data_IF_605419113463
#
_entry.id   IF_605419113463
#
_cell.length_a   1.000
_cell.length_b   1.000
_cell.length_c   1.000
_cell.angle_alpha   90.00
_cell.angle_beta   90.00
_cell.angle_gamma   90.00
#
_symmetry.space_group_name_H-M   'P 1'
#
loop_
_entity.id
_entity.type
_entity.pdbx_description
1 polymer ?
#
# COMPACT_ATOMS: atom_id res chain seq x y z
N UNK A 1 0.73 -13.31 29.01
CA UNK A 1 -0.38 -11.82 28.28
C UNK A 1 0.71 -10.96 28.03
N UNK A 2 2.10 -10.73 28.43
CA UNK A 2 3.34 -9.69 28.35
C UNK A 2 4.10 -10.01 27.05
N UNK A 3 4.15 -11.74 26.36
CA UNK A 3 4.59 -12.15 25.47
C UNK A 3 4.05 -12.03 23.88
N UNK A 4 2.64 -11.74 23.77
CA UNK A 4 2.47 -11.72 22.47
C UNK A 4 2.10 -9.90 22.22
N UNK A 5 2.29 -9.33 23.65
CA UNK A 5 2.61 -7.69 23.00
C UNK A 5 3.90 -7.32 22.69
N UNK A 6 5.14 -8.11 23.38
CA UNK A 6 6.18 -8.11 23.43
C UNK A 6 6.26 -8.83 21.69
N UNK A 7 6.13 -9.86 21.44
CA UNK A 7 6.26 -10.04 20.04
C UNK A 7 5.39 -9.05 18.90
N UNK A 8 4.31 -8.57 19.28
CA UNK A 8 3.57 -7.34 18.53
C UNK A 8 4.58 -6.11 18.22
N UNK A 9 5.31 -5.71 19.46
CA UNK A 9 5.96 -4.82 19.08
C UNK A 9 7.35 -4.77 19.25
N UNK A 10 7.79 -6.42 18.77
CA UNK A 10 9.07 -6.92 17.92
C UNK A 10 8.59 -6.95 16.57
N UNK A 11 7.83 -7.58 16.32
CA UNK A 11 7.17 -7.15 14.80
C UNK A 11 6.85 -5.97 13.95
N UNK A 12 6.58 -5.37 15.22
CA UNK A 12 5.93 -3.93 15.04
C UNK A 12 7.27 -2.45 14.59
N UNK A 13 8.12 -2.90 15.06
CA UNK A 13 9.42 -2.64 15.21
C UNK A 13 10.15 -3.07 13.93
N UNK A 14 10.42 -4.22 14.12
CA UNK A 14 11.03 -5.26 13.03
C UNK A 14 10.98 -4.59 11.85
N UNK A 15 9.42 -4.16 11.18
CA UNK A 15 9.09 -3.80 9.62
C UNK A 15 9.03 -2.48 9.59
N UNK A 16 9.70 -1.31 11.03
CA UNK A 16 10.10 -0.08 11.26
C UNK A 16 11.44 -0.27 10.42
N UNK A 17 12.07 -1.03 11.69
CA UNK A 17 13.54 -0.47 11.29
C UNK A 17 14.04 -1.34 9.71
N UNK A 18 12.90 -2.48 8.91
CA UNK A 18 13.52 -2.49 7.83
C UNK A 18 13.54 -1.11 7.05
N UNK A 19 11.99 -0.61 7.05
CA UNK A 19 11.69 0.95 6.06
C UNK A 19 12.62 2.00 6.14
N UNK A 20 13.47 1.81 7.37
CA UNK A 20 14.09 3.22 8.11
C UNK A 20 15.79 2.88 7.32
N UNK A 21 16.29 1.14 7.38
CA UNK A 21 16.98 0.93 6.58
C UNK A 21 17.37 1.25 5.54
N UNK A 22 15.84 0.84 4.65
CA UNK A 22 15.87 1.01 3.59
C UNK A 22 16.10 2.91 2.62
N UNK A 23 15.47 3.35 3.60
CA UNK A 23 15.23 4.70 3.72
C UNK A 23 17.27 5.34 3.82
N UNK A 24 17.41 5.05 4.40
CA UNK A 24 19.08 4.81 5.04
C UNK A 24 19.99 4.50 3.54
N UNK A 25 19.57 3.74 3.18
CA UNK A 25 20.65 2.84 1.85
C UNK A 25 20.16 4.25 0.79
N UNK A 26 18.72 4.55 0.55
CA UNK A 26 18.84 5.78 -0.50
C UNK A 26 19.40 7.00 -0.24
N UNK A 27 19.42 7.29 1.14
CA UNK A 27 20.42 8.53 1.96
C UNK A 27 22.17 8.29 1.21
N UNK A 28 22.08 7.13 1.47
CA UNK A 28 23.42 6.55 1.65
C UNK A 28 24.63 6.90 -0.29
N UNK A 29 23.72 5.89 -1.23
CA UNK A 29 23.29 6.12 -2.45
C UNK A 29 23.05 7.14 -2.97
N UNK A 30 22.41 8.38 -2.50
CA UNK A 30 22.19 9.57 -3.15
C UNK A 30 23.46 10.23 -2.48
N UNK A 31 24.25 10.54 -1.34
CA UNK A 31 25.57 11.35 -1.33
C UNK A 31 26.30 10.81 -1.91
N UNK A 32 26.45 9.10 -2.33
CA UNK A 32 27.54 8.97 -3.36
C UNK A 32 27.18 9.51 -4.59
N UNK A 33 25.93 9.68 -5.20
CA UNK A 33 25.52 10.74 -6.30
C UNK A 33 25.87 11.93 -6.45
N UNK A 34 25.66 12.78 -4.97
CA UNK A 34 25.84 13.80 -5.28
C UNK A 34 27.20 14.19 -5.20
N UNK A 35 28.23 13.78 -4.54
CA UNK A 35 29.94 13.32 -4.67
C UNK A 35 30.11 13.20 -6.06
N UNK A 36 29.79 12.53 -6.58
CA UNK A 36 30.52 12.07 -7.92
C UNK A 36 29.82 13.21 -8.59
N UNK A 37 28.61 13.85 -8.76
CA UNK A 37 27.96 14.80 -9.71
C UNK A 37 29.03 16.01 -8.97
N UNK A 38 29.27 16.30 -7.95
CA UNK A 38 29.88 17.70 -7.82
C UNK A 38 31.60 17.38 -8.17
N UNK A 39 32.18 16.41 -7.93
CA UNK A 39 33.13 16.11 -8.74
C UNK A 39 33.45 15.95 -10.57
N UNK A 40 32.30 16.11 -10.91
CA UNK A 40 31.98 16.56 -12.48
C UNK A 40 31.89 17.51 -12.74
N UNK A 41 31.12 18.31 -11.90
CA UNK A 41 30.71 20.02 -11.96
C UNK A 41 32.16 20.79 -11.75
N UNK A 42 33.20 20.26 -10.97
CA UNK A 42 34.64 20.75 -10.62
C UNK A 42 35.85 20.44 -12.05
N UNK A 43 34.97 20.00 -12.90
CA UNK A 43 36.18 19.60 -13.99
C UNK A 43 36.35 21.01 -14.68
N UNK A 44 37.82 21.36 -14.94
CA UNK A 44 37.74 23.00 -15.30
C UNK A 44 37.65 23.36 -16.38
N UNK A 45 36.81 22.06 -17.60
CA UNK A 45 36.94 22.84 -19.15
C UNK A 45 35.22 22.36 -19.07
N UNK A 46 34.50 22.18 -18.05
CA UNK A 46 32.70 22.26 -18.40
C UNK A 46 32.69 23.52 -18.22
N UNK A 47 31.43 24.30 -18.98
CA UNK A 47 31.21 25.25 -19.45
C UNK A 47 30.14 25.80 -17.54
N UNK A 48 30.66 27.31 -17.56
CA UNK A 48 30.09 27.66 -16.14
C UNK A 48 28.52 27.13 -16.19
N UNK A 49 27.49 27.61 -16.79
CA UNK A 49 26.35 26.85 -16.60
C UNK A 49 26.25 25.49 -17.24
N UNK A 50 27.03 24.66 -17.18
CA UNK A 50 26.66 22.83 -17.00
C UNK A 50 27.14 22.82 -15.79
N UNK A 51 27.98 23.17 -15.24
CA UNK A 51 28.56 23.25 -13.86
C UNK A 51 27.77 23.55 -12.99
N UNK A 52 26.51 24.70 -13.31
CA UNK A 52 25.64 25.45 -12.40
C UNK A 52 24.55 24.27 -12.08
N UNK A 53 24.25 23.87 -13.37
CA UNK A 53 23.07 22.87 -13.87
C UNK A 53 23.66 21.53 -12.95
N UNK A 54 24.70 20.91 -13.19
CA UNK A 54 24.79 20.00 -12.09
C UNK A 54 24.17 19.85 -10.64
N UNK A 55 25.20 21.05 -10.32
CA UNK A 55 25.49 21.56 -8.55
C UNK A 55 23.81 21.84 -8.04
N UNK A 56 22.89 22.36 -9.33
CA UNK A 56 21.71 22.66 -9.01
C UNK A 56 20.92 21.02 -8.72
N UNK A 57 21.00 20.29 -9.94
CA UNK A 57 20.32 18.92 -10.01
C UNK A 57 21.06 18.40 -9.04
N UNK A 58 22.04 18.18 -8.44
CA UNK A 58 22.56 16.99 -7.36
C UNK A 58 22.21 17.55 -6.08
N UNK A 59 22.07 19.31 -6.04
CA UNK A 59 21.15 19.80 -4.49
C UNK A 59 19.90 19.38 -4.12
N UNK A 60 19.07 19.42 -5.14
CA UNK A 60 17.68 19.07 -5.18
C UNK A 60 17.74 17.49 -5.25
N UNK A 61 18.50 16.88 -5.84
CA UNK A 61 18.42 15.15 -5.11
C UNK A 61 18.66 15.16 -3.55
N UNK A 62 19.93 15.72 -3.31
CA UNK A 62 20.06 15.92 -1.97
C UNK A 62 18.78 16.29 -0.66
N UNK A 63 17.95 17.26 -1.33
CA UNK A 63 17.26 18.16 -0.61
C UNK A 63 15.88 16.46 -0.80
N UNK A 64 15.65 16.39 -1.70
CA UNK A 64 14.31 15.54 -2.36
C UNK A 64 14.47 13.86 -0.86
N UNK A 65 15.60 13.57 -1.18
CA UNK A 65 15.94 12.15 -0.81
C UNK A 65 16.28 12.76 0.68
N UNK A 66 16.47 14.02 1.49
CA UNK A 66 16.56 14.41 3.01
C UNK A 66 15.18 14.48 3.34
N UNK A 67 13.78 14.66 2.45
CA UNK A 67 12.75 14.68 2.88
C UNK A 67 12.07 13.18 2.77
N UNK A 68 12.68 12.49 1.72
CA UNK A 68 11.81 11.30 1.85
C UNK A 68 12.21 10.62 3.22
N UNK A 69 13.94 10.22 3.81
CA UNK A 69 13.96 9.94 5.01
C UNK A 69 13.35 10.45 5.97
N UNK A 70 13.47 12.27 6.14
CA UNK A 70 12.06 12.43 6.93
C UNK A 70 10.37 12.41 7.33
N UNK A 71 9.86 11.78 5.84
CA UNK A 71 9.23 11.27 5.77
C UNK A 71 8.70 10.00 6.08
N UNK A 72 9.72 9.18 5.95
CA UNK A 72 10.04 7.43 6.34
C UNK A 72 9.82 7.86 8.22
N UNK A 73 10.66 8.58 8.25
CA UNK A 73 10.48 8.82 10.24
C UNK A 73 9.47 8.77 10.53
N UNK A 74 8.52 9.82 10.00
CA UNK A 74 7.64 10.90 10.68
C UNK A 74 6.19 9.53 10.36
N UNK A 75 6.58 8.63 9.10
CA UNK A 75 5.23 7.75 8.27
C UNK A 75 5.54 6.60 8.78
N UNK A 76 6.41 5.52 9.49
CA UNK A 76 7.10 4.97 9.98
C UNK A 76 5.41 3.82 11.04
N UNK A 77 5.26 4.85 11.84
CA UNK A 77 4.70 4.33 12.89
C UNK A 77 3.21 4.38 12.68
N UNK A 78 2.94 5.00 10.67
CA UNK A 78 1.37 4.38 10.60
C UNK A 78 1.66 4.11 9.31
N UNK A 79 2.92 3.33 8.65
CA UNK A 79 2.75 2.67 7.41
C UNK A 79 2.33 1.68 6.79
N UNK A 80 1.26 0.86 7.70
CA UNK A 80 -0.25 0.20 7.81
C UNK A 80 -1.22 1.37 6.94
N UNK A 81 -0.67 2.20 7.06
CA UNK A 81 -1.96 3.28 6.80
C UNK A 81 -1.80 3.79 4.73
N UNK A 82 -2.51 3.22 4.20
CA UNK A 82 -2.45 3.54 2.34
C UNK A 82 -2.18 5.12 2.09
N UNK A 83 -2.77 5.71 2.84
CA UNK A 83 -2.41 7.15 2.26
C UNK A 83 -0.78 7.72 2.93
N UNK A 84 -0.32 7.21 4.25
CA UNK A 84 1.05 7.02 4.25
C UNK A 84 1.94 6.23 3.64
N UNK A 85 1.65 5.09 2.71
CA UNK A 85 2.63 4.34 1.55
C UNK A 85 2.36 5.15 0.36
N UNK A 86 1.54 5.62 -0.38
CA UNK A 86 0.74 6.83 -1.37
C UNK A 86 2.17 7.79 -0.99
N UNK A 87 2.28 8.45 0.61
CA UNK A 87 3.12 9.96 0.33
C UNK A 87 4.23 9.67 0.29
N UNK A 88 4.73 8.22 0.78
CA UNK A 88 6.07 7.69 0.89
C UNK A 88 6.25 6.96 -0.20
N UNK A 89 5.62 6.49 -1.21
CA UNK A 89 5.91 5.98 -3.11
C UNK A 89 5.80 7.51 -3.46
N UNK A 90 5.11 8.26 -3.68
CA UNK A 90 5.60 9.74 -3.88
C UNK A 90 7.00 10.52 -3.87
N UNK A 91 6.93 10.54 -2.68
CA UNK A 91 8.28 11.09 -2.26
C UNK A 91 9.61 10.45 -2.71
N UNK A 92 9.58 9.01 -2.44
CA UNK A 92 10.50 7.98 -3.53
C UNK A 92 10.60 8.42 -5.08
N UNK A 93 9.41 8.70 -5.59
CA UNK A 93 9.34 9.02 -7.31
C UNK A 93 9.83 10.44 -7.56
N UNK A 94 9.46 11.20 -6.47
CA UNK A 94 10.34 12.73 -6.47
C UNK A 94 12.23 12.12 -6.47
N UNK A 95 12.16 11.64 -5.22
CA UNK A 95 13.74 11.09 -5.72
C UNK A 95 14.26 10.86 -6.87
N UNK A 96 13.41 10.09 -7.31
CA UNK A 96 13.93 9.05 -8.59
C UNK A 96 14.15 10.43 -9.62
N UNK A 97 12.86 11.06 -10.27
CA UNK A 97 13.28 12.33 -10.66
C UNK A 97 14.18 13.10 -10.46
N UNK A 98 14.56 13.74 -9.39
CA UNK A 98 15.65 13.99 -9.52
C UNK A 98 17.03 13.98 -10.02
N UNK A 99 16.73 12.53 -9.06
CA UNK A 99 18.60 11.68 -10.07
C UNK A 99 18.17 11.67 -11.84
N UNK A 100 16.94 11.63 -12.12
CA UNK A 100 17.16 11.50 -13.21
C UNK A 100 17.57 12.80 -14.13
N UNK A 101 17.07 13.90 -13.35
CA UNK A 101 17.86 15.21 -13.28
C UNK A 101 19.28 15.47 -13.39
N UNK A 102 20.08 14.74 -12.51
CA UNK A 102 21.04 15.26 -12.44
C UNK A 102 21.54 14.13 -13.65
N UNK A 103 21.81 12.72 -14.08
CA UNK A 103 21.92 12.19 -15.07
C UNK A 103 21.59 12.91 -16.62
N UNK A 104 20.73 13.56 -16.66
CA UNK A 104 20.07 14.42 -17.71
C UNK A 104 21.41 15.52 -17.83
N UNK A 105 21.51 16.41 -16.41
CA UNK A 105 22.80 17.19 -16.75
C UNK A 105 23.70 17.30 -16.90
N UNK A 106 24.51 15.93 -16.09
CA UNK A 106 25.40 14.90 -16.61
C UNK A 106 25.77 14.79 -18.22
N UNK A 107 25.00 14.30 -18.47
CA UNK A 107 25.42 13.90 -20.20
C UNK A 107 24.80 14.99 -20.86
N UNK A 108 24.36 16.44 -20.84
CA UNK A 108 24.55 17.61 -21.16
C UNK A 108 26.02 18.21 -20.89
N UNK A 109 26.52 18.09 -20.22
CA UNK A 109 27.85 18.36 -19.87
C UNK A 109 28.84 17.86 -20.72
N UNK A 110 28.69 16.44 -21.16
CA UNK A 110 29.26 15.65 -22.01
C UNK A 110 29.15 16.16 -23.60
N UNK A 111 28.11 16.52 -23.73
CA UNK A 111 27.83 17.30 -25.31
C UNK A 111 28.67 18.07 -25.65
N UNK A 112 28.48 19.27 -24.82
CA UNK A 112 29.02 20.56 -25.14
C UNK A 112 31.01 20.45 -25.13
N UNK A 113 31.32 19.43 -25.07
CA UNK A 113 32.80 18.88 -25.09
C UNK A 113 33.11 18.26 -25.99
N UNK A 114 32.53 17.98 -27.31
CA UNK A 114 32.51 17.43 -28.15
C UNK A 114 33.40 18.27 -29.37
N UNK A 115 33.28 19.16 -29.28
CA UNK A 115 34.66 20.49 -29.51
C UNK A 115 36.27 20.11 -29.26
N UNK A 116 35.98 19.24 -27.85
CA UNK A 116 37.61 19.43 -26.86
C UNK A 116 38.52 18.32 -27.28
N UNK A 117 40.11 18.50 -26.93
CA UNK A 117 40.64 17.46 -27.24
C UNK A 117 40.39 15.98 -26.42
N UNK A 118 40.96 15.18 -27.07
CA UNK A 118 40.10 13.77 -26.34
C UNK A 118 40.51 13.50 -25.35
N UNK A 119 41.72 13.61 -24.56
CA UNK A 119 42.42 13.44 -23.02
C UNK A 119 40.94 14.21 -22.40
N UNK A 120 40.49 14.96 -22.73
CA UNK A 120 39.53 15.45 -21.83
C UNK A 120 38.24 15.57 -21.77
N UNK A 121 38.06 15.09 -22.76
CA UNK A 121 36.74 14.38 -23.21
C UNK A 121 36.70 12.89 -22.33
N UNK A 122 37.71 12.37 -22.38
CA UNK A 122 38.08 10.86 -21.43
C UNK A 122 37.75 11.17 -20.27
N UNK A 123 38.26 11.74 -19.39
CA UNK A 123 38.18 12.15 -18.33
C UNK A 123 36.77 13.02 -17.66
N UNK A 124 36.28 13.70 -18.56
CA UNK A 124 34.90 13.88 -18.03
C UNK A 124 33.58 12.71 -18.24
N UNK A 125 34.26 12.41 -19.67
CA UNK A 125 33.15 10.84 -19.98
C UNK A 125 33.48 9.68 -18.61
N UNK A 126 34.27 9.71 -18.10
CA UNK A 126 34.81 8.36 -16.90
C UNK A 126 33.38 9.26 -15.89
N UNK A 127 33.48 10.50 -15.73
CA UNK A 127 32.98 11.03 -14.30
C UNK A 127 31.38 10.94 -14.58
N UNK A 128 30.91 11.26 -15.74
CA UNK A 128 29.40 10.71 -16.51
C UNK A 128 29.37 9.71 -16.26
N UNK A 129 29.87 8.54 -16.65
CA UNK A 129 29.83 7.09 -16.22
C UNK A 129 29.66 6.95 -14.99
N UNK A 130 30.52 7.38 -14.12
CA UNK A 130 30.86 6.96 -12.60
C UNK A 130 29.43 7.73 -11.78
N UNK A 131 28.76 9.02 -12.71
CA UNK A 131 27.84 9.09 -12.13
C UNK A 131 26.38 8.94 -12.43
N UNK A 132 26.04 8.22 -13.74
CA UNK A 132 24.97 7.30 -13.95
C UNK A 132 24.90 6.13 -13.31
N UNK A 133 26.32 5.09 -13.26
CA UNK A 133 26.43 3.84 -12.05
C UNK A 133 25.81 4.31 -10.67
N UNK A 134 26.11 5.78 -10.17
CA UNK A 134 25.77 5.71 -9.13
C UNK A 134 24.44 6.52 -8.68
N UNK A 135 23.77 6.92 -9.76
CA UNK A 135 22.45 7.17 -10.31
C UNK A 135 21.57 5.70 -10.47
N UNK A 136 22.03 4.56 -10.86
CA UNK A 136 21.56 3.33 -10.74
C UNK A 136 21.62 3.03 -9.49
N UNK A 137 22.45 3.28 -8.98
CA UNK A 137 22.02 2.43 -7.45
C UNK A 137 21.97 2.81 -6.39
N UNK A 138 20.75 4.14 -6.47
CA UNK A 138 19.90 5.14 -6.12
C UNK A 138 18.87 4.45 -6.84
N UNK A 139 18.83 4.44 -7.67
CA UNK A 139 17.21 3.49 -8.11
C UNK A 139 16.77 2.40 -7.76
N UNK A 140 17.95 1.60 -7.60
CA UNK A 140 17.77 0.33 -6.96
C UNK A 140 17.20 0.24 -5.69
N UNK A 141 18.17 1.07 -4.95
CA UNK A 141 18.13 1.38 -3.67
C UNK A 141 16.50 1.74 -3.22
N UNK A 142 15.62 2.47 -4.24
CA UNK A 142 14.46 3.93 -4.30
C UNK A 142 13.46 2.16 -4.73
N UNK A 143 13.90 1.46 -5.61
CA UNK A 143 12.87 -0.23 -5.94
C UNK A 143 13.12 -0.93 -4.79
N UNK A 144 13.85 -1.50 -4.25
CA UNK A 144 13.59 -1.98 -2.97
C UNK A 144 13.02 -1.87 -2.03
N UNK A 145 12.84 -0.13 -1.42
CA UNK A 145 12.00 0.68 -0.71
C UNK A 145 10.60 0.84 -1.46
N UNK A 146 10.06 0.68 -2.46
CA UNK A 146 8.69 1.06 -3.16
C UNK A 146 8.64 -0.75 -3.40
N UNK A 147 9.30 -1.52 -3.18
CA UNK A 147 8.78 -3.15 -3.43
C UNK A 147 8.40 -3.59 -1.63
N UNK A 148 9.26 -2.64 -0.78
CA UNK A 148 8.48 -3.18 0.65
C UNK A 148 7.60 -2.58 0.74
N UNK A 149 7.61 -1.14 0.02
CA UNK A 149 5.88 -0.13 0.49
C UNK A 149 4.55 -1.26 -0.11
N UNK A 150 5.00 -2.07 -1.11
CA UNK A 150 3.91 -2.17 -2.16
C UNK A 150 3.98 -3.95 -1.56
N UNK A 151 4.77 -4.24 -0.46
CA UNK A 151 4.27 -6.00 0.18
C UNK A 151 3.48 -5.39 1.32
N UNK A 152 4.14 -4.36 2.45
CA UNK A 152 3.37 -3.88 2.89
C UNK A 152 1.61 -3.34 3.01
N UNK A 153 1.58 -2.90 1.96
CA UNK A 153 0.37 -2.81 1.05
C UNK A 153 -0.62 -4.01 0.60
N UNK A 154 -0.34 -5.00 0.85
CA UNK A 154 -0.53 -6.03 -0.36
C UNK A 154 -1.00 -6.88 1.38
N UNK A 155 -0.18 -6.59 2.38
CA UNK A 155 -0.53 -7.45 3.51
C UNK A 155 -1.95 -6.84 3.74
N UNK A 156 -1.92 -5.44 3.72
CA UNK A 156 -3.54 -4.62 4.48
C UNK A 156 -4.19 -4.88 3.40
N UNK A 157 -4.14 -5.24 2.28
CA UNK A 157 -5.47 -5.61 1.24
C UNK A 157 -5.55 -7.07 0.92
N UNK A 158 -5.72 -7.97 2.04
CA UNK A 158 -7.04 -9.43 1.74
C UNK A 158 -8.12 -9.44 1.46
N UNK A 159 -8.21 -8.37 0.47
CA UNK A 159 -9.52 -8.71 -0.07
C UNK A 159 -9.76 -9.70 -0.97
N UNK A 160 -7.99 -10.16 -1.62
CA UNK A 160 -7.73 -11.78 -2.51
C UNK A 160 -8.53 -12.95 -2.07
N UNK A 161 -8.23 -13.50 -0.80
CA UNK A 161 -8.96 -14.79 -0.46
C UNK A 161 -9.96 -14.81 -0.73
N UNK A 162 -10.92 -13.80 -0.90
CA UNK A 162 -12.46 -14.26 -0.67
C UNK A 162 -12.93 -13.80 -2.04
N UNK A 163 -11.90 -13.23 -2.70
CA UNK A 163 -12.53 -12.62 -4.30
C UNK A 163 -12.12 -13.69 -5.55
N UNK A 164 -10.90 -14.68 -5.09
CA UNK A 164 -10.24 -15.50 -5.48
C UNK A 164 -11.10 -16.55 -4.81
N UNK A 165 -11.66 -16.87 -4.23
CA UNK A 165 -12.66 -18.04 -3.37
C UNK A 165 -14.23 -17.36 -4.90
N UNK A 166 -14.68 -16.39 -4.53
CA UNK A 166 -15.64 -15.85 -5.23
C UNK A 166 -15.59 -16.76 -6.81
N UNK A 167 -14.29 -16.18 -7.75
CA UNK A 167 -13.97 -16.00 -8.70
C UNK A 167 -13.81 -17.64 -9.30
N UNK A 168 -12.98 -18.81 -8.51
CA UNK A 168 -13.02 -20.18 -8.13
C UNK A 168 -14.86 -20.66 -8.25
N UNK A 169 -15.21 -20.15 -7.46
CA UNK A 169 -17.07 -20.58 -7.23
C UNK A 169 -17.69 -20.81 -8.30
N UNK A 170 -17.50 -19.51 -9.21
CA UNK A 170 -18.01 -19.06 -10.47
C UNK A 170 -17.38 -19.98 -11.44
N UNK A 171 -15.86 -20.57 -11.82
CA UNK A 171 -15.75 -21.06 -12.47
C UNK A 171 -16.46 -22.55 -12.14
N UNK A 172 -16.36 -22.64 -10.87
CA UNK A 172 -16.87 -24.26 -11.08
C UNK A 172 -18.15 -24.49 -11.17
N UNK A 173 -19.29 -23.13 -10.75
CA UNK A 173 -20.49 -23.24 -11.43
C UNK A 173 -21.36 -23.09 -12.93
N UNK A 174 -20.13 -22.58 -14.03
CA UNK A 174 -20.38 -22.32 -15.07
C UNK A 174 -20.10 -23.45 -15.98
N UNK A 175 -19.50 -24.69 -15.50
CA UNK A 175 -18.94 -25.80 -15.85
C UNK A 175 -20.05 -26.33 -16.31
N UNK A 176 -20.44 -26.91 -17.14
CA UNK A 176 -21.44 -27.66 -17.86
C UNK A 176 -21.43 -29.14 -17.65
N UNK A 177 -22.08 -29.80 -17.79
CA UNK A 177 -22.26 -31.59 -17.72
C UNK A 177 -21.22 -31.88 -19.12
N UNK A 178 -19.87 -32.63 -18.49
CA UNK A 178 -19.19 -33.20 -19.38
C UNK A 178 -17.39 -32.28 -19.06
N UNK A 179 -17.31 -31.53 -18.41
CA UNK A 179 -16.60 -31.11 -17.87
C UNK A 179 -15.73 -30.98 -16.53
N UNK A 180 -15.72 -32.33 -15.88
CA UNK A 180 -15.35 -32.39 -14.43
C UNK A 180 -14.12 -32.64 -14.14
N UNK A 181 -13.07 -32.86 -14.73
CA UNK A 181 -11.68 -32.20 -14.65
C UNK A 181 -11.85 -30.25 -14.68
N UNK A 182 -12.60 -29.95 -15.45
CA UNK A 182 -12.00 -28.22 -15.16
C UNK A 182 -12.78 -28.32 -13.68
N UNK A 183 -14.08 -28.61 -13.51
CA UNK A 183 -14.62 -28.63 -12.22
C UNK A 183 -13.97 -29.11 -10.74
N UNK A 184 -12.90 -30.16 -10.88
CA UNK A 184 -12.04 -30.75 -9.98
C UNK A 184 -10.91 -29.82 -9.51
N UNK A 185 -10.60 -28.82 -11.23
CA UNK A 185 -9.60 -28.07 -10.78
C UNK A 185 -10.28 -26.23 -10.19
N UNK A 186 -11.07 -26.25 -10.65
CA UNK A 186 -12.26 -25.25 -10.01
C UNK A 186 -11.62 -25.20 -8.52
N UNK A 187 -12.51 -26.71 -8.25
CA UNK A 187 -12.34 -27.34 -6.38
C UNK A 187 -11.12 -27.14 -5.89
N UNK A 188 -10.13 -27.63 -6.63
CA UNK A 188 -8.73 -26.78 -5.85
C UNK A 188 -8.34 -25.60 -5.77
N UNK A 189 -8.73 -24.68 -6.92
CA UNK A 189 -8.96 -23.51 -6.30
C UNK A 189 -9.79 -22.82 -5.49
N UNK A 190 -10.53 -23.35 -4.97
CA UNK A 190 -11.46 -23.23 -4.03
C UNK A 190 -10.86 -23.18 -2.40
N UNK A 191 -10.40 -24.98 -2.38
CA UNK A 191 -10.13 -24.75 -1.22
C UNK A 191 -8.38 -24.52 -1.02
N UNK A 192 -7.73 -23.78 -2.09
CA UNK A 192 -6.34 -23.22 -2.20
C UNK A 192 -7.08 -21.40 -1.45
N UNK A 193 -7.86 -21.05 -1.74
CA UNK A 193 -8.35 -19.72 -1.56
C UNK A 193 -9.13 -19.96 -0.08
N UNK A 194 -10.16 -20.96 0.57
CA UNK A 194 -10.51 -21.38 1.66
C UNK A 194 -9.55 -21.58 2.26
N UNK A 195 -8.15 -22.27 2.71
CA UNK A 195 -6.78 -22.36 3.49
C UNK A 195 -6.27 -21.05 3.61
N UNK A 196 -5.88 -20.06 2.64
CA UNK A 196 -6.07 -18.51 3.05
C UNK A 196 -7.29 -18.07 3.94
N UNK A 197 -8.39 -18.32 3.87
CA UNK A 197 -9.29 -17.49 4.47
C UNK A 197 -9.03 -18.27 6.40
N UNK A 198 -8.93 -19.74 6.25
CA UNK A 198 -8.89 -20.15 7.58
C UNK A 198 -7.75 -19.38 8.28
N UNK A 199 -6.47 -18.89 7.60
CA UNK A 199 -5.26 -18.69 8.18
C UNK A 199 -5.34 -17.15 8.39
N UNK A 200 -6.10 -16.13 7.69
CA UNK A 200 -6.71 -15.55 8.15
C UNK A 200 -7.73 -15.07 9.38
N UNK A 201 -8.36 -15.82 9.35
CA UNK A 201 -9.11 -16.17 10.25
C UNK A 201 -8.18 -16.55 11.33
N UNK A 202 -7.50 -17.44 12.02
CA UNK A 202 -6.87 -18.02 12.80
C UNK A 202 -5.79 -16.78 13.48
N UNK A 203 -5.01 -16.04 12.08
CA UNK A 203 -4.82 -14.89 12.68
C UNK A 203 -5.00 -13.77 13.27
N UNK A 204 -6.18 -13.78 12.90
CA UNK A 204 -7.19 -12.76 13.69
C UNK A 204 -8.23 -12.52 15.05
N UNK A 205 -8.23 -14.10 15.06
CA UNK A 205 -8.62 -14.55 16.44
C UNK A 205 -7.57 -14.88 17.58
N UNK A 206 -6.35 -14.85 17.26
CA UNK A 206 -4.67 -14.65 17.74
C UNK A 206 -4.73 -13.10 18.26
N UNK A 207 -5.00 -12.32 17.06
CA UNK A 207 -5.25 -10.95 17.60
C UNK A 207 -6.35 -10.19 18.16
N UNK A 208 -7.10 -11.08 18.18
CA UNK A 208 -8.46 -10.65 19.64
C UNK A 208 -8.69 -11.10 20.59
N UNK A 209 -6.96 -11.86 21.28
CA UNK A 209 -7.17 -12.35 22.57
C UNK A 209 -7.16 -11.64 23.61
N UNK A 210 -8.13 -10.29 23.41
CA UNK A 210 -8.67 -9.05 24.75
C UNK A 210 -10.02 -9.74 24.87
N UNK A 211 -10.96 -10.42 24.16
CA UNK A 211 -12.34 -11.56 23.89
C UNK A 211 -12.24 -12.94 23.68
N UNK A 212 -12.33 -13.51 24.73
CA UNK A 212 -12.52 -15.00 24.70
C UNK A 212 -13.85 -15.35 23.74
N UNK A 213 -14.92 -14.81 23.72
CA UNK A 213 -15.77 -15.25 23.20
C UNK A 213 -15.76 -15.02 21.60
N UNK A 214 -14.89 -13.65 21.47
CA UNK A 214 -15.08 -13.36 19.86
C UNK A 214 -14.00 -14.63 19.66
N UNK A 215 -12.75 -15.02 19.97
CA UNK A 215 -11.86 -15.66 19.84
C UNK A 215 -12.56 -17.32 19.68
N UNK A 216 -13.28 -17.88 20.52
CA UNK A 216 -13.83 -19.15 20.24
C UNK A 216 -14.94 -19.01 19.01
N UNK A 217 -15.78 -17.80 18.65
CA UNK A 217 -16.38 -17.28 16.96
C UNK A 217 -15.31 -17.92 16.11
N UNK A 218 -14.01 -16.91 16.19
CA UNK A 218 -13.64 -17.36 15.04
C UNK A 218 -12.82 -18.51 14.97
N UNK A 219 -12.47 -19.15 16.03
CA UNK A 219 -12.33 -20.27 15.65
C UNK A 219 -12.97 -21.36 15.07
N UNK A 220 -14.42 -21.21 15.36
CA UNK A 220 -15.60 -22.11 14.96
C UNK A 220 -15.61 -21.71 13.61
N UNK A 221 -15.51 -20.77 12.90
CA UNK A 221 -15.76 -20.00 11.68
C UNK A 221 -14.88 -20.75 11.31
N UNK A 222 -13.48 -20.79 11.32
CA UNK A 222 -12.20 -21.66 11.08
C UNK A 222 -12.42 -22.73 10.94
N UNK A 223 -13.17 -23.49 11.75
CA UNK A 223 -13.30 -25.05 11.68
C UNK A 223 -14.55 -25.41 10.91
N UNK A 224 -15.24 -24.34 11.08
CA UNK A 224 -16.65 -24.90 9.82
C UNK A 224 -15.54 -24.46 8.41
N UNK A 225 -15.32 -23.50 8.06
CA UNK A 225 -14.56 -23.63 6.72
C UNK A 225 -13.41 -24.98 6.36
N UNK A 226 -12.99 -25.37 7.43
CA UNK A 226 -11.82 -26.52 7.23
C UNK A 226 -12.58 -27.98 6.99
N UNK A 227 -14.16 -28.07 7.74
CA UNK A 227 -14.92 -28.76 7.57
C UNK A 227 -15.35 -28.96 6.07
N UNK A 228 -16.00 -28.09 5.82
CA UNK A 228 -16.07 -27.87 4.36
C UNK A 228 -15.58 -28.16 3.24
N UNK A 229 -13.80 -27.65 3.31
CA UNK A 229 -13.02 -27.88 2.49
C UNK A 229 -13.15 -29.30 2.26
N UNK A 230 -12.97 -30.18 3.70
CA UNK A 230 -12.25 -31.41 3.52
C UNK A 230 -13.28 -32.27 2.87
N UNK A 231 -14.67 -32.00 2.73
CA UNK A 231 -15.93 -32.48 2.23
C UNK A 231 -15.65 -31.90 0.56
N UNK A 232 -15.69 -30.84 0.33
CA UNK A 232 -15.18 -30.64 -1.17
C UNK A 232 -14.10 -31.31 -1.93
N UNK A 233 -12.59 -31.68 -0.89
CA UNK A 233 -11.69 -31.94 -1.22
C UNK A 233 -11.99 -33.53 -1.98
N UNK A 234 -12.58 -33.79 -0.92
CA UNK A 234 -13.65 -35.44 -0.68
C UNK A 234 -13.81 -35.46 -1.77
N UNK A 235 -14.85 -34.83 -2.22
CA UNK A 235 -16.21 -35.00 -3.83
C UNK A 235 -15.09 -34.58 -4.57
N UNK A 236 -14.37 -33.44 -4.87
CA UNK A 236 -13.30 -33.45 -5.73
C UNK A 236 -12.45 -34.38 -6.12
N UNK A 237 -11.97 -35.42 -5.05
CA UNK A 237 -11.31 -36.68 -5.63
C UNK A 237 -11.99 -37.54 -5.93
N UNK A 238 -13.47 -38.37 -5.59
CA UNK A 238 -14.35 -38.77 -6.59
C UNK A 238 -14.73 -38.65 -7.44
N UNK A 239 -15.02 -37.07 -7.91
CA UNK A 239 -15.15 -36.89 -9.01
C UNK A 239 -13.96 -36.85 -10.10
N UNK A 240 -12.63 -36.84 -9.26
CA UNK A 240 -11.61 -37.03 -10.17
C UNK A 240 -10.99 -38.00 -10.67
N UNK A 241 -11.87 -39.30 -10.17
CA UNK A 241 -11.74 -40.63 -10.56
C UNK A 241 -12.57 -40.83 -11.85
N UNK A 242 -13.59 -40.47 -11.39
CA UNK A 242 -14.74 -41.03 -12.76
C UNK A 242 -15.55 -39.17 -13.10
N UNK A 243 -14.73 -38.71 -14.16
CA UNK A 243 -15.25 -37.37 -14.32
C UNK A 243 -16.37 -37.21 -15.02
N UNK A 244 -16.59 -37.55 -15.74
CA UNK A 244 -17.85 -37.72 -16.51
C UNK A 244 -18.87 -38.31 -15.71
N UNK A 245 -19.39 -38.96 -14.57
CA UNK A 245 -20.13 -38.93 -14.06
C UNK A 245 -21.12 -37.89 -13.36
N UNK A 246 -22.21 -37.84 -13.91
CA UNK A 246 -23.23 -36.77 -13.81
C UNK A 246 -23.24 -36.66 -11.73
N UNK A 247 -23.67 -37.88 -10.95
CA UNK A 247 -24.01 -37.91 -9.71
C UNK A 247 -22.58 -37.48 -8.93
N UNK A 248 -21.53 -38.18 -9.29
CA UNK A 248 -20.27 -37.36 -8.51
C UNK A 248 -19.77 -36.11 -8.54
N UNK A 249 -20.31 -35.38 -10.08
CA UNK A 249 -20.24 -33.87 -10.30
C UNK A 249 -21.29 -33.13 -10.02
N UNK A 250 -22.33 -33.79 -9.46
CA UNK A 250 -23.33 -33.20 -8.58
C UNK A 250 -23.12 -32.80 -7.26
N UNK A 251 -22.80 -33.77 -6.81
CA UNK A 251 -22.10 -34.03 -5.47
C UNK A 251 -20.99 -33.02 -4.65
N UNK A 252 -19.84 -32.88 -6.17
CA UNK A 252 -18.96 -31.77 -5.91
C UNK A 252 -19.56 -30.00 -6.16
N UNK A 253 -20.74 -29.91 -6.75
CA UNK A 253 -21.16 -28.65 -6.76
C UNK A 253 -22.24 -29.06 -5.88
N UNK A 254 -23.21 -29.41 -4.95
CA UNK A 254 -23.41 -29.17 -3.75
C UNK A 254 -22.46 -29.18 -2.49
N UNK A 255 -21.13 -30.03 -2.41
CA UNK A 255 -20.12 -29.40 -1.28
C UNK A 255 -19.31 -27.93 -1.78
N UNK A 256 -19.57 -27.62 -3.24
CA UNK A 256 -19.10 -26.05 -3.65
C UNK A 256 -20.03 -25.42 -2.95
N UNK A 257 -21.36 -25.44 -3.12
CA UNK A 257 -22.26 -24.40 -2.58
C UNK A 257 -22.68 -24.51 -0.72
N UNK A 258 -22.58 -25.64 -0.16
CA UNK A 258 -22.63 -25.67 1.42
C UNK A 258 -21.01 -25.16 1.77
N UNK A 259 -19.82 -25.17 0.55
CA UNK A 259 -18.44 -24.14 0.92
C UNK A 259 -18.86 -22.86 0.96
N UNK A 260 -19.41 -22.61 -0.17
CA UNK A 260 -19.74 -21.35 -0.30
C UNK A 260 -20.96 -20.67 0.71
N UNK A 261 -21.69 -21.26 1.10
CA UNK A 261 -22.60 -20.50 2.27
C UNK A 261 -21.66 -20.00 3.67
N UNK A 262 -20.82 -21.34 3.60
CA UNK A 262 -20.10 -20.83 5.31
C UNK A 262 -18.65 -20.15 4.73
N UNK A 263 -18.21 -20.02 3.74
CA UNK A 263 -17.14 -19.27 3.57
C UNK A 263 -17.45 -17.58 3.59
N UNK A 264 -18.88 -17.50 2.46
CA UNK A 264 -19.50 -15.76 3.20
C UNK A 264 -19.92 -15.67 4.44
N UNK A 265 -20.49 -16.24 5.48
CA UNK A 265 -20.90 -16.23 6.69
C UNK A 265 -19.50 -15.85 7.69
N UNK A 266 -17.93 -16.99 7.36
CA UNK A 266 -16.80 -16.52 7.93
C UNK A 266 -16.52 -15.65 7.07
N UNK A 267 -16.49 -15.10 6.25
CA UNK A 267 -16.25 -13.72 5.60
C UNK A 267 -16.98 -12.35 5.77
N UNK A 268 -18.03 -12.53 5.96
CA UNK A 268 -18.90 -11.57 6.60
C UNK A 268 -18.22 -11.01 7.90
N UNK A 269 -18.06 -11.62 8.41
CA UNK A 269 -17.21 -11.55 10.43
C UNK A 269 -15.65 -10.46 10.08
N UNK A 270 -15.46 -11.32 8.98
CA UNK A 270 -13.73 -10.52 8.62
C UNK A 270 -13.56 -9.23 7.63
N UNK A 271 -14.39 -9.12 6.69
CA UNK A 271 -15.26 -8.46 6.12
C UNK A 271 -15.47 -6.94 7.00
N UNK A 272 -16.38 -7.12 7.79
CA UNK A 272 -16.99 -6.27 8.88
C UNK A 272 -16.10 -5.51 9.58
N UNK A 273 -15.53 -6.36 9.73
CA UNK A 273 -14.12 -5.66 11.19
C UNK A 273 -13.46 -4.87 10.19
N UNK A 274 -12.98 -5.56 8.91
CA UNK A 274 -11.64 -4.73 8.02
C UNK A 274 -12.24 -3.69 7.05
N UNK A 275 -13.80 -3.53 7.00
CA UNK A 275 -14.31 -2.73 5.94
C UNK A 275 -14.74 -1.65 6.83
N UNK A 276 -14.72 -1.49 8.70
CA UNK A 276 -15.10 -0.44 9.36
C UNK A 276 -13.64 0.00 9.67
N UNK A 277 -12.51 -0.77 9.93
CA UNK A 277 -10.99 -0.62 9.92
C UNK A 277 -10.35 0.23 8.71
N UNK A 278 -11.06 -0.46 7.08
CA UNK A 278 -10.71 0.72 6.26
C UNK A 278 -11.49 1.63 6.26
N UNK A 279 -12.91 1.59 6.55
CA UNK A 279 -13.48 3.10 6.69
C UNK A 279 -12.59 4.49 7.65
N UNK A 280 -12.27 3.61 8.74
CA UNK A 280 -11.69 4.69 9.91
C UNK A 280 -10.20 4.97 9.42
N UNK A 281 -9.83 3.89 8.34
CA UNK A 281 -8.60 4.78 7.77
C UNK A 281 -8.71 5.51 6.30
N UNK A 282 -9.50 5.27 5.79
CA UNK A 282 -10.07 6.50 4.79
C UNK A 282 -10.62 8.05 5.32
N UNK A 283 -11.34 7.32 6.35
CA UNK A 283 -11.83 8.85 7.05
C UNK A 283 -10.60 9.53 7.45
N UNK A 284 -9.79 8.93 8.64
CA UNK A 284 -8.41 9.76 8.74
C UNK A 284 -7.43 10.25 8.00
N UNK A 285 -7.30 9.65 6.42
CA UNK A 285 -6.84 10.21 5.25
C UNK A 285 -7.54 11.36 5.06
N UNK A 286 -9.11 11.45 4.83
CA UNK A 286 -9.85 12.60 4.27
C UNK A 286 -9.77 13.76 5.07
N UNK A 287 -9.61 13.48 6.89
CA UNK A 287 -9.97 14.50 8.05
C UNK A 287 -8.44 15.13 7.57
N UNK A 288 -7.21 14.21 7.34
CA UNK A 288 -6.01 15.00 7.16
C UNK A 288 -5.94 15.93 5.83
N UNK A 289 -6.29 15.30 4.91
CA UNK A 289 -6.38 16.59 3.60
C UNK A 289 -7.42 17.42 3.87
N UNK A 290 -8.66 17.47 4.31
CA UNK A 290 -9.43 18.47 4.46
C UNK A 290 -8.70 19.61 5.56
N UNK A 291 -8.27 19.33 5.98
CA UNK A 291 -7.11 20.29 7.16
C UNK A 291 -6.04 21.12 6.80
N UNK A 292 -5.20 20.43 5.76
CA UNK A 292 -4.25 20.84 4.81
C UNK A 292 -5.10 21.65 3.91
N UNK A 293 -6.81 21.38 3.27
CA UNK A 293 -6.92 22.35 2.35
C UNK A 293 -7.44 23.25 2.89
N UNK A 294 -8.05 23.34 4.16
CA UNK A 294 -8.50 24.64 4.75
C UNK A 294 -7.36 25.84 5.35
N UNK A 295 -6.31 25.11 5.25
CA UNK A 295 -4.68 25.57 5.72
C UNK A 295 -4.56 26.45 4.59
N UNK A 296 -4.61 25.50 3.39
CA UNK A 296 -3.90 26.37 2.08
C UNK A 296 -4.75 26.76 1.64
N UNK A 297 -6.57 26.66 1.88
CA UNK A 297 -7.33 28.28 1.68
C UNK A 297 -6.99 29.37 2.11
N UNK A 298 -7.13 28.88 3.58
CA UNK A 298 -7.04 29.88 4.30
C UNK A 298 -5.88 31.15 4.13
N UNK A 299 -4.53 30.99 3.77
CA UNK A 299 -3.00 31.15 3.47
C UNK A 299 -3.56 31.63 2.10
N UNK A 300 -4.27 31.06 1.19
CA UNK A 300 -4.61 31.82 -0.38
C UNK A 300 -5.49 32.64 -0.52
N UNK A 301 -6.32 32.79 0.13
CA UNK A 301 -7.56 33.66 0.65
C UNK A 301 -6.66 35.08 0.99
N UNK A 302 -5.67 35.20 2.21
CA UNK A 302 -5.08 36.15 2.51
C UNK A 302 -4.13 36.43 1.38
N UNK A 303 -3.67 35.84 0.43
CA UNK A 303 -2.42 35.80 -0.72
C UNK A 303 -3.50 36.45 -2.02
N UNK A 304 -4.13 36.24 -2.24
CA UNK A 304 -4.97 35.96 -3.48
C UNK A 304 -6.01 37.66 -3.17
N UNK A 305 -5.72 38.71 -4.81
CA UNK A 305 -6.20 39.50 -4.72
C UNK A 305 -7.43 39.86 -5.87
N UNK A 306 -8.48 38.35 -5.82
CA UNK A 306 -9.02 37.87 -6.65
C UNK A 306 -10.78 37.70 -5.34
N UNK A 307 -11.45 37.03 -6.23
CA UNK A 307 -12.52 36.85 -5.06
C UNK A 307 -12.65 35.53 -4.66
N UNK A 308 -12.50 35.92 -3.34
CA UNK A 308 -11.95 34.42 -2.63
C UNK A 308 -13.48 33.85 -1.37
N UNK A 309 -14.53 35.01 -1.59
CA UNK A 309 -15.64 34.21 -0.99
C UNK A 309 -16.10 32.60 -0.95
N UNK A 310 -16.20 32.33 -2.08
CA UNK A 310 -16.96 30.92 -2.12
C UNK A 310 -15.72 30.14 -1.49
N UNK A 311 -14.55 29.95 -1.86
CA UNK A 311 -13.58 29.09 -1.15
C UNK A 311 -13.07 29.20 0.29
N UNK A 312 -13.62 30.74 0.91
CA UNK A 312 -13.14 30.64 2.52
C UNK A 312 -14.72 30.03 2.70
N UNK A 313 -15.38 30.17 1.83
CA UNK A 313 -16.84 29.62 2.72
C UNK A 313 -17.43 28.31 2.60
N UNK A 314 -16.85 27.59 1.56
CA UNK A 314 -16.42 26.06 1.49
C UNK A 314 -15.74 25.21 2.72
N UNK A 315 -14.37 25.99 2.66
CA UNK A 315 -13.33 25.83 3.59
C UNK A 315 -13.85 26.14 5.19
N UNK A 316 -14.88 27.09 5.39
CA UNK A 316 -15.24 27.26 6.57
C UNK A 316 -16.49 25.95 6.56
N UNK A 317 -17.02 25.71 6.12
CA UNK A 317 -18.08 24.08 5.97
C UNK A 317 -17.34 23.10 6.08
N UNK A 318 -15.76 22.93 5.80
CA UNK A 318 -15.11 21.69 5.71
C UNK A 318 -14.44 21.59 6.96
N UNK A 319 -14.01 22.51 7.63
CA UNK A 319 -13.69 23.08 8.81
C UNK A 319 -14.78 22.80 9.79
N UNK A 320 -15.79 22.66 9.60
CA UNK A 320 -17.06 22.61 10.74
C UNK A 320 -17.00 20.74 10.90
N UNK A 321 -16.77 20.37 9.93
CA UNK A 321 -17.05 18.98 10.17
C UNK A 321 -15.88 17.92 10.07
N UNK A 322 -14.87 18.59 10.50
CA UNK A 322 -13.38 17.69 10.48
C UNK A 322 -13.44 17.55 12.33
N UNK A 323 -14.01 18.15 13.26
CA UNK A 323 -13.90 17.63 14.62
C UNK A 323 -15.08 16.63 14.87
N UNK A 324 -15.93 16.80 14.19
CA UNK A 324 -17.28 15.91 14.54
C UNK A 324 -16.72 14.17 13.85
N UNK A 325 -15.98 14.30 12.79
CA UNK A 325 -15.51 13.19 12.35
C UNK A 325 -14.13 12.56 13.06
N UNK A 326 -13.72 13.28 13.55
CA UNK A 326 -12.41 12.89 14.40
C UNK A 326 -12.54 12.14 15.84
N UNK A 327 -13.85 13.07 16.40
CA UNK A 327 -14.74 11.99 17.07
C UNK A 327 -15.16 10.85 16.64
N UNK A 328 -15.93 10.70 15.57
CA UNK A 328 -16.90 9.85 15.27
C UNK A 328 -15.31 8.63 15.32
N UNK A 329 -14.59 9.09 14.32
CA UNK A 329 -13.15 8.00 14.12
C UNK A 329 -12.93 7.67 16.04
N UNK A 330 -12.60 8.00 16.89
CA UNK A 330 -12.02 7.93 18.09
C UNK A 330 -12.94 7.18 18.56
N UNK A 331 -14.36 7.46 18.61
CA UNK A 331 -15.20 6.01 19.15
C UNK A 331 -15.28 5.18 18.37
N UNK A 332 -15.60 5.41 17.15
CA UNK A 332 -15.56 4.05 16.59
C UNK A 332 -13.85 3.00 16.63
N UNK A 333 -12.74 3.62 17.15
CA UNK A 333 -12.05 2.96 17.39
C UNK A 333 -11.95 2.38 18.76
N UNK A 334 -12.67 3.32 19.98
CA UNK A 334 -12.47 2.58 21.19
C UNK A 334 -13.69 1.47 21.25
N UNK A 335 -15.09 1.84 20.62
CA UNK A 335 -15.87 0.66 20.74
C UNK A 335 -15.87 0.13 18.83
N UNK A 336 -15.68 -0.70 18.50
CA UNK A 336 -15.59 -1.15 17.09
C UNK A 336 -16.41 -1.83 16.67
N UNK A 337 -17.10 -2.76 17.69
CA UNK A 337 -18.26 -3.48 17.28
C UNK A 337 -19.34 -2.86 18.01
N UNK A 338 -19.84 -1.24 18.46
CA UNK A 338 -20.60 -1.07 18.42
C UNK A 338 -21.36 -0.36 17.64
N UNK A 339 -22.44 -1.16 17.21
CA UNK A 339 -22.85 -0.44 15.63
C UNK A 339 -23.76 0.76 15.69
N UNK A 340 -23.91 1.62 16.60
CA UNK A 340 -24.09 3.11 17.19
C UNK A 340 -22.96 3.52 16.47
N UNK A 341 -21.63 3.29 17.28
CA UNK A 341 -20.64 3.98 16.72
C UNK A 341 -20.32 3.77 15.17
N UNK A 342 -20.14 2.74 14.78
CA UNK A 342 -19.80 2.63 12.97
C UNK A 342 -20.79 2.99 12.49
N UNK A 343 -22.27 3.22 12.47
CA UNK A 343 -23.57 3.81 12.17
C UNK A 343 -22.86 5.92 12.00
N UNK A 344 -22.93 6.32 13.01
CA UNK A 344 -22.08 7.96 13.09
C UNK A 344 -20.86 8.04 12.33
N UNK A 345 -19.63 6.54 11.93
CA UNK A 345 -18.85 6.86 11.17
C UNK A 345 -19.25 6.37 9.56
N UNK A 346 -20.22 5.97 9.67
CA UNK A 346 -20.47 5.81 8.03
C UNK A 346 -21.04 7.27 7.63
N UNK A 347 -22.45 7.53 8.46
CA UNK A 347 -23.11 9.00 8.57
C UNK A 347 -21.40 10.31 8.72
N UNK A 348 -20.68 10.19 9.02
CA UNK A 348 -20.10 11.10 9.39
C UNK A 348 -19.06 11.21 7.75
N UNK A 349 -18.46 9.72 7.30
CA UNK A 349 -17.99 9.79 6.02
C UNK A 349 -18.88 10.28 4.81
N UNK A 350 -19.98 10.13 5.08
CA UNK A 350 -21.43 10.39 3.99
C UNK A 350 -21.14 11.68 4.29
N UNK A 351 -21.16 12.48 4.99
CA UNK A 351 -21.60 14.21 4.67
C UNK A 351 -20.14 14.65 4.60
N UNK A 352 -18.75 14.30 4.87
CA UNK A 352 -17.54 14.28 3.59
C UNK A 352 -17.68 14.09 2.36
N UNK A 353 -18.68 13.36 2.19
CA UNK A 353 -18.76 12.99 0.63
C UNK A 353 -19.59 13.84 -0.04
N UNK A 354 -20.57 14.32 0.50
CA UNK A 354 -21.94 15.48 0.17
C UNK A 354 -21.28 16.71 0.20
N UNK A 355 -20.27 17.40 0.85
CA UNK A 355 -19.85 18.32 0.86
C UNK A 355 -19.13 18.36 -0.55
N UNK A 356 -18.29 17.44 -1.01
CA UNK A 356 -17.33 17.52 -2.36
C UNK A 356 -18.57 17.89 -3.41
N UNK A 357 -18.42 18.89 -3.78
CA UNK A 357 -19.12 18.65 -5.19
C UNK A 357 -18.05 18.54 -6.44
N UNK A 358 -18.83 17.80 -7.64
CA UNK A 358 -18.00 17.11 -8.61
C UNK A 358 -17.90 18.49 -9.40
#
# INVERSE_FOLDING_TARGET
MDDVTAIRRLWFKSSQDQLLSLAKAVANATAGLVVKAKNLATQPNLDPEAQQRVIAAATQTGLCTSQLVACTKVLAPTIHQPSCQQQLSEAAREVSWAVDGVVQASRAAGLTLAEQPPQVQQSVQIAITDTETAATEVRDALDQLNAHLLKASAKAYSGDALDNFQLAYENLQQNHAGDGQRMVASARRLAQATAQMIADIKAQAELSGDDPDRQSRLFAAAKQLADATTTLIAAAKNCSANPDDIILQNELREAAENLNVIAYSAAAELLHTRLIRSLQAAARATVTGATQLVNVSQVAGKRSRGNTYQMMSDAKAVNGMIPRTVISIRESRANPEDPMTQMELIGACERFVQVSPV
#
